data_IF_504415032190
#
_entry.id   IF_504415032190
#
_cell.length_a   1.000
_cell.length_b   1.000
_cell.length_c   1.000
_cell.angle_alpha   90.00
_cell.angle_beta   90.00
_cell.angle_gamma   90.00
#
_symmetry.space_group_name_H-M   'P 1'
#
loop_
_entity.id
_entity.type
_entity.pdbx_description
1 polymer ?
#
# COMPACT_ATOMS: atom_id res chain seq x y z
N UNK A 1 11.86 -18.85 -12.75
CA UNK A 1 12.62 -20.04 -13.07
C UNK A 1 12.16 -21.11 -11.91
N UNK A 2 11.39 -21.37 -10.83
CA UNK A 2 11.42 -21.87 -10.27
C UNK A 2 9.75 -23.14 -10.66
N UNK A 3 9.21 -21.89 -10.99
CA UNK A 3 7.93 -22.45 -11.82
C UNK A 3 8.46 -23.77 -12.60
N UNK A 4 8.42 -23.20 -13.40
CA UNK A 4 9.19 -24.54 -14.93
C UNK A 4 9.60 -25.92 -14.62
N UNK A 5 10.25 -25.32 -13.44
CA UNK A 5 10.78 -26.66 -12.97
C UNK A 5 10.26 -27.70 -11.99
N UNK A 6 9.40 -26.82 -10.93
CA UNK A 6 8.33 -28.25 -10.46
C UNK A 6 7.73 -28.43 -11.44
N UNK A 7 6.75 -27.94 -12.33
CA UNK A 7 6.17 -28.40 -13.81
C UNK A 7 6.72 -29.66 -14.41
N UNK A 8 8.42 -29.21 -14.76
CA UNK A 8 9.18 -30.27 -15.69
C UNK A 8 9.15 -31.50 -14.00
N UNK A 9 9.31 -31.52 -13.49
CA UNK A 9 9.24 -32.45 -12.26
C UNK A 9 8.06 -33.00 -11.98
N UNK A 10 7.19 -32.67 -11.89
CA UNK A 10 5.66 -33.03 -12.13
C UNK A 10 4.80 -33.75 -13.55
N UNK A 11 5.41 -33.32 -14.59
CA UNK A 11 5.20 -33.92 -16.00
C UNK A 11 6.51 -35.83 -16.16
N UNK A 12 7.24 -35.68 -15.08
CA UNK A 12 8.25 -36.89 -15.39
C UNK A 12 6.85 -38.48 -14.70
N UNK A 13 5.84 -38.16 -14.70
CA UNK A 13 5.15 -39.09 -14.23
C UNK A 13 4.22 -39.14 -12.84
N UNK A 14 4.58 -38.22 -11.98
CA UNK A 14 4.66 -38.45 -10.65
C UNK A 14 3.50 -37.67 -9.97
N UNK A 15 2.80 -36.94 -10.97
CA UNK A 15 1.56 -36.18 -10.69
C UNK A 15 0.62 -36.34 -12.22
N UNK A 16 -0.30 -35.99 -12.14
CA UNK A 16 -1.30 -35.30 -13.03
C UNK A 16 -1.67 -33.79 -12.72
N UNK A 17 -0.95 -33.49 -14.06
CA UNK A 17 -1.34 -31.41 -13.66
C UNK A 17 -2.56 -31.18 -13.96
N UNK A 18 -3.07 -30.44 -12.96
CA UNK A 18 -4.14 -30.02 -13.80
C UNK A 18 -4.53 -28.65 -13.70
N UNK A 19 -4.44 -27.64 -14.60
CA UNK A 19 -4.42 -26.15 -15.16
C UNK A 19 -5.83 -25.39 -14.61
N UNK A 20 -6.11 -25.96 -12.97
CA UNK A 20 -7.13 -24.66 -12.66
C UNK A 20 -6.69 -23.94 -11.43
N UNK A 21 -8.05 -23.32 -11.24
CA UNK A 21 -7.82 -22.70 -9.42
C UNK A 21 -7.42 -23.40 -8.40
N UNK A 22 -6.35 -23.11 -7.86
CA UNK A 22 -6.38 -23.88 -6.33
C UNK A 22 -7.57 -23.81 -5.48
N UNK A 23 -7.81 -24.64 -5.18
CA UNK A 23 -8.98 -25.13 -4.15
C UNK A 23 -8.44 -23.62 -2.49
N UNK A 24 -7.24 -23.69 -2.29
CA UNK A 24 -6.61 -22.69 -1.56
C UNK A 24 -7.13 -21.08 -1.87
N UNK A 25 -7.12 -20.80 -3.07
CA UNK A 25 -7.32 -19.71 -3.81
C UNK A 25 -8.89 -19.14 -3.79
N UNK A 26 -9.62 -20.39 -3.90
CA UNK A 26 -10.69 -20.49 -3.85
C UNK A 26 -11.83 -19.57 -2.04
N UNK A 27 -10.91 -20.97 -1.47
CA UNK A 27 -11.60 -21.05 -0.22
C UNK A 27 -11.22 -18.96 0.64
N UNK A 28 -9.67 -18.83 0.55
CA UNK A 28 -8.93 -17.58 1.49
C UNK A 28 -9.99 -16.59 0.71
N UNK A 29 -10.41 -16.43 -0.64
CA UNK A 29 -11.50 -15.70 -1.28
C UNK A 29 -12.61 -14.64 -0.32
N UNK A 30 -13.65 -15.94 0.26
CA UNK A 30 -14.52 -15.86 1.27
C UNK A 30 -13.63 -15.47 2.68
N UNK A 31 -14.02 -14.32 3.17
CA UNK A 31 -13.41 -14.25 4.94
C UNK A 31 -14.51 -14.57 5.97
N UNK A 32 -13.99 -15.58 6.97
CA UNK A 32 -14.92 -15.93 7.95
C UNK A 32 -14.70 -14.70 8.76
N UNK A 33 -15.86 -14.54 10.00
CA UNK A 33 -16.03 -13.48 10.74
C UNK A 33 -14.68 -13.66 11.61
N UNK A 34 -13.88 -13.97 11.80
CA UNK A 34 -12.71 -13.66 12.52
C UNK A 34 -11.68 -12.87 11.97
N UNK A 35 -11.26 -13.24 10.47
CA UNK A 35 -10.50 -12.20 9.22
C UNK A 35 -11.26 -11.17 9.15
N UNK A 36 -12.53 -11.08 8.68
CA UNK A 36 -13.49 -9.82 8.51
C UNK A 36 -13.35 -8.51 9.48
N UNK A 37 -13.15 -9.54 11.27
CA UNK A 37 -13.17 -8.40 12.05
C UNK A 37 -11.65 -7.98 12.40
N UNK A 38 -10.52 -8.47 11.98
CA UNK A 38 -9.14 -8.74 11.54
C UNK A 38 -8.96 -7.21 10.31
N UNK A 39 -10.00 -7.35 9.25
CA UNK A 39 -9.86 -6.08 8.16
C UNK A 39 -10.39 -5.23 8.73
N UNK A 40 -11.75 -5.27 9.57
CA UNK A 40 -12.49 -3.73 10.03
C UNK A 40 -11.03 -3.10 11.37
N UNK A 41 -10.41 -3.88 12.28
CA UNK A 41 -9.70 -3.61 13.40
C UNK A 41 -8.68 -2.76 12.50
N UNK A 42 -8.17 -3.93 11.19
CA UNK A 42 -6.88 -3.02 10.58
C UNK A 42 -7.21 -1.62 9.93
N UNK A 43 -8.37 -1.73 9.89
CA UNK A 43 -9.04 -0.03 8.71
C UNK A 43 -8.97 0.79 9.63
N UNK A 44 -9.64 0.60 10.93
CA UNK A 44 -9.85 1.65 12.02
C UNK A 44 -8.19 2.13 12.27
N UNK A 45 -7.22 1.09 12.44
CA UNK A 45 -5.65 1.49 12.35
C UNK A 45 -4.95 2.91 11.72
N UNK A 46 -5.59 2.05 10.20
CA UNK A 46 -5.09 2.63 8.88
C UNK A 46 -5.71 3.77 8.63
N UNK A 47 -6.51 4.15 9.02
CA UNK A 47 -7.69 5.27 9.17
C UNK A 47 -7.06 6.40 9.71
N UNK A 48 -6.63 6.21 11.24
CA UNK A 48 -5.91 7.14 12.30
C UNK A 48 -4.74 7.35 11.40
N UNK A 49 -3.82 6.26 10.98
CA UNK A 49 -2.24 7.00 10.53
C UNK A 49 -2.73 7.46 9.06
N UNK A 50 -4.03 7.94 8.13
CA UNK A 50 -4.09 8.50 7.27
C UNK A 50 -4.62 9.89 7.21
N UNK A 51 -5.47 9.79 8.52
CA UNK A 51 -6.20 11.33 8.82
C UNK A 51 -5.32 12.07 9.63
N UNK A 52 -3.64 11.27 10.34
CA UNK A 52 -2.66 12.17 11.20
C UNK A 52 -1.97 12.57 9.47
N UNK A 53 -1.83 11.60 8.32
CA UNK A 53 -1.11 12.61 7.43
C UNK A 53 -1.47 13.15 6.48
N UNK A 54 -2.43 13.31 6.09
CA UNK A 54 -3.60 14.15 5.54
C UNK A 54 -3.38 15.16 6.89
N UNK A 55 -3.47 15.72 7.95
CA UNK A 55 -3.73 16.68 8.63
C UNK A 55 -2.01 16.91 8.51
N UNK A 56 -0.78 16.25 8.84
CA UNK A 56 0.32 17.21 8.44
C UNK A 56 0.22 17.83 7.25
N UNK A 57 -0.13 16.94 6.49
CA UNK A 57 0.45 17.69 5.24
C UNK A 57 -0.02 19.34 5.05
N UNK A 58 -1.60 18.77 5.25
CA UNK A 58 -2.06 20.72 5.40
C UNK A 58 -1.17 21.43 6.26
N UNK A 59 -1.13 21.27 7.82
CA UNK A 59 -0.61 22.02 8.44
C UNK A 59 0.90 22.15 8.16
N UNK A 60 2.14 21.35 7.16
CA UNK A 60 3.16 21.80 6.59
C UNK A 60 3.15 22.64 5.48
N UNK A 61 1.84 22.53 4.55
CA UNK A 61 1.60 23.39 3.47
C UNK A 61 1.56 24.99 3.94
N UNK A 62 0.05 24.88 4.88
CA UNK A 62 -0.31 26.13 5.49
C UNK A 62 1.01 27.03 5.99
N UNK A 63 2.04 26.15 6.67
CA UNK A 63 3.04 27.18 7.38
C UNK A 63 4.02 27.37 6.45
N UNK A 64 3.59 27.11 5.36
CA UNK A 64 5.20 27.59 4.18
C UNK A 64 6.26 26.81 4.03
N UNK A 65 6.25 25.35 4.83
CA UNK A 65 7.65 24.31 5.50
C UNK A 65 7.55 24.21 3.84
N UNK A 66 8.63 23.21 2.97
CA UNK A 66 8.60 22.68 1.58
C UNK A 66 8.68 21.13 1.91
N UNK A 67 7.17 20.59 1.60
CA UNK A 67 7.05 19.00 1.64
C UNK A 67 7.00 18.52 0.86
N UNK A 68 7.54 17.20 0.25
CA UNK A 68 7.65 17.07 -0.65
C UNK A 68 6.32 15.65 -1.01
N UNK A 69 6.02 15.34 -1.50
CA UNK A 69 5.27 13.76 -2.48
C UNK A 69 6.00 12.81 -1.52
N UNK A 70 7.34 12.78 -1.74
CA UNK A 70 7.95 11.73 -1.00
C UNK A 70 8.27 11.54 0.57
N UNK A 71 8.48 12.71 0.83
CA UNK A 71 7.99 13.44 2.79
C UNK A 71 6.81 12.46 2.72
N UNK A 72 5.77 13.13 2.38
CA UNK A 72 4.37 12.46 2.57
C UNK A 72 4.12 11.42 2.32
N UNK A 73 4.74 10.19 1.50
CA UNK A 73 4.79 9.14 1.54
C UNK A 73 5.63 7.93 2.92
N UNK A 74 6.59 9.09 3.21
CA UNK A 74 7.36 8.33 4.19
C UNK A 74 6.74 8.46 5.86
N UNK A 75 6.38 9.78 5.74
CA UNK A 75 5.16 10.67 7.00
C UNK A 75 4.33 9.38 7.10
N UNK A 76 3.32 8.92 6.12
CA UNK A 76 2.32 8.17 6.42
C UNK A 76 3.40 6.61 6.67
N UNK A 77 3.93 6.13 5.93
CA UNK A 77 4.79 5.06 6.78
C UNK A 77 5.19 5.28 8.57
N UNK A 78 5.66 6.25 8.70
CA UNK A 78 5.85 6.28 10.02
C UNK A 78 4.52 6.53 11.09
N UNK A 79 3.69 6.75 10.75
CA UNK A 79 2.41 6.81 11.52
C UNK A 79 1.68 5.89 11.07
N UNK A 80 1.56 4.66 10.24
CA UNK A 80 1.49 3.48 10.37
C UNK A 80 2.07 2.61 11.31
N UNK A 81 3.38 2.94 11.18
CA UNK A 81 4.36 1.96 12.30
C UNK A 81 4.10 2.24 13.50
N UNK A 82 3.59 3.34 14.04
CA UNK A 82 3.21 3.86 15.15
C UNK A 82 2.27 2.92 15.99
N UNK A 83 0.88 2.35 14.86
CA UNK A 83 0.26 1.86 15.29
C UNK A 83 0.13 0.30 15.69
N UNK A 84 -0.33 -0.12 16.43
CA UNK A 84 -0.30 -1.88 17.17
C UNK A 84 -0.49 -2.42 16.53
N UNK A 85 0.53 -3.76 16.23
CA UNK A 85 0.88 -4.69 14.98
C UNK A 85 0.85 -4.51 13.57
N UNK A 86 1.42 -3.16 13.16
CA UNK A 86 1.68 -2.55 12.17
C UNK A 86 2.77 -3.23 11.53
N UNK A 87 2.74 -3.98 10.08
CA UNK A 87 3.88 -4.35 9.45
C UNK A 87 4.48 -3.65 8.51
N UNK A 88 3.97 -2.31 8.67
CA UNK A 88 4.01 -1.12 7.47
C UNK A 88 3.66 -0.98 6.10
N UNK A 89 3.87 -0.55 5.42
CA UNK A 89 3.17 -0.35 3.88
C UNK A 89 2.63 -1.69 3.29
N UNK A 90 1.19 -1.77 2.98
CA UNK A 90 1.39 -3.08 2.00
C UNK A 90 1.99 -2.68 0.32
N UNK A 91 1.97 -1.43 0.10
CA UNK A 91 2.80 -1.50 -1.32
C UNK A 91 3.25 0.21 -1.31
N UNK A 92 3.97 0.38 -2.56
CA UNK A 92 4.69 1.87 -2.06
C UNK A 92 3.91 2.87 -2.53
N UNK A 93 3.45 4.04 -1.51
CA UNK A 93 2.24 4.99 -1.50
C UNK A 93 2.70 5.77 -2.81
N UNK A 94 1.76 5.83 -3.35
CA UNK A 94 1.21 6.95 -4.79
C UNK A 94 0.97 8.56 -3.85
N UNK A 95 1.62 9.90 -4.31
CA UNK A 95 1.51 10.48 -3.81
C UNK A 95 2.11 11.45 -4.73
N UNK A 96 0.88 11.98 -5.32
CA UNK A 96 1.37 13.02 -6.57
C UNK A 96 0.20 14.45 -6.46
N UNK A 97 1.27 15.23 -6.66
CA UNK A 97 0.50 16.65 -6.22
C UNK A 97 0.57 17.34 -7.76
N UNK A 98 -0.89 18.15 -8.08
CA UNK A 98 -0.89 18.74 -9.21
C UNK A 98 -0.78 17.64 -10.49
N UNK A 99 0.35 17.68 -11.58
CA UNK A 99 -0.08 16.76 -12.94
C UNK A 99 1.22 15.57 -12.23
N UNK A 100 1.51 14.89 -11.79
CA UNK A 100 1.62 14.16 -11.02
C UNK A 100 0.47 12.90 -10.60
N UNK A 101 -0.78 13.46 -10.21
CA UNK A 101 -1.76 12.76 -9.69
C UNK A 101 -2.95 12.74 -10.91
N UNK A 102 -2.18 12.87 -12.15
CA UNK A 102 -2.89 12.04 -13.26
C UNK A 102 -2.22 11.07 -13.68
N UNK A 103 -0.80 10.38 -13.33
CA UNK A 103 -0.43 9.32 -13.75
C UNK A 103 -0.80 8.21 -12.70
N UNK A 104 -1.41 7.15 -13.27
CA UNK A 104 -2.00 6.10 -12.47
C UNK A 104 -0.50 5.00 -11.94
N UNK A 105 0.28 4.94 -12.38
CA UNK A 105 1.47 3.75 -11.57
C UNK A 105 2.64 5.11 -11.37
N UNK A 106 1.98 6.41 -10.68
CA UNK A 106 3.37 7.17 -10.14
C UNK A 106 4.02 7.00 -8.98
N UNK A 107 4.91 7.00 -8.45
CA UNK A 107 5.87 6.53 -7.43
C UNK A 107 6.84 8.16 -7.53
N UNK A 108 7.05 8.55 -6.69
CA UNK A 108 7.43 9.86 -6.14
C UNK A 108 9.00 9.33 -6.13
N UNK A 109 9.69 9.86 -6.45
CA UNK A 109 11.17 10.10 -6.86
C UNK A 109 11.82 10.33 -5.63
N UNK A 110 12.58 9.25 -4.89
CA UNK A 110 12.93 9.61 -3.84
C UNK A 110 14.39 11.36 -4.16
N UNK A 111 15.00 11.23 -5.22
CA UNK A 111 15.65 12.84 -5.51
C UNK A 111 15.05 13.48 -6.14
N UNK A 112 15.45 15.13 -6.20
CA UNK A 112 13.81 15.75 -7.08
C UNK A 112 12.51 15.41 -7.32
N UNK A 113 11.94 14.82 -5.34
CA UNK A 113 10.37 14.57 -5.61
C UNK A 113 9.50 16.18 -5.69
N UNK A 114 8.47 16.04 -6.55
CA UNK A 114 7.69 17.32 -6.59
C UNK A 114 7.41 17.79 -5.16
N UNK A 115 7.59 19.33 -4.55
CA UNK A 115 7.04 20.22 -3.52
C UNK A 115 5.53 19.87 -4.46
N UNK A 116 4.59 19.95 -2.46
CA UNK A 116 3.56 19.68 -2.73
C UNK A 116 2.91 21.36 -2.42
N UNK A 117 1.93 21.85 -3.59
CA UNK A 117 2.06 23.07 -3.07
C UNK A 117 0.55 23.52 -2.43
N UNK A 118 -0.08 24.68 -2.27
CA UNK A 118 -0.84 25.09 -1.35
C UNK A 118 -2.26 24.52 -2.36
N UNK A 119 -2.03 25.37 -3.85
CA UNK A 119 -3.52 25.19 -5.08
C UNK A 119 -3.37 23.99 -5.42
N UNK A 120 -2.50 22.57 -5.22
CA UNK A 120 -2.14 21.20 -5.79
C UNK A 120 -3.38 20.55 -5.29
N UNK A 121 -4.03 20.18 -6.55
CA UNK A 121 -4.80 19.01 -6.37
C UNK A 121 -3.49 17.39 -5.72
N UNK A 122 -4.32 17.16 -4.70
CA UNK A 122 -3.38 15.99 -4.34
C UNK A 122 -3.98 14.69 -4.23
N UNK A 123 -3.27 13.66 -4.93
CA UNK A 123 -3.46 12.37 -5.24
C UNK A 123 -2.68 11.26 -4.04
N UNK A 124 -3.66 10.66 -2.97
CA UNK A 124 -3.00 9.73 -2.28
C UNK A 124 -3.38 8.46 -2.54
N UNK A 125 -2.39 7.31 -2.75
CA UNK A 125 -3.15 6.00 -2.73
C UNK A 125 -2.15 4.70 -1.61
N UNK A 126 -2.78 4.63 -0.67
CA UNK A 126 -1.88 4.20 -0.18
C UNK A 126 -2.69 3.03 1.34
N UNK A 127 -1.65 2.38 1.52
CA UNK A 127 -2.25 1.09 2.15
C UNK A 127 -1.22 0.60 3.54
N UNK A 128 -1.85 -0.15 4.53
CA UNK A 128 -0.75 -0.84 5.22
C UNK A 128 -1.29 -2.38 5.60
N UNK A 129 -0.10 -2.95 5.90
CA UNK A 129 -0.13 -4.20 6.42
C UNK A 129 -0.62 -4.40 8.08
N UNK A 130 -1.37 -5.40 8.91
CA UNK A 130 -1.81 -5.11 10.25
C UNK A 130 -1.58 -6.84 10.78
N UNK A 131 -1.48 -7.64 11.95
CA UNK A 131 -1.55 -8.59 12.38
C UNK A 131 -3.00 -9.07 12.82
#
# INVERSE_FOLDING_TARGET
>A
MLSLLIFIILQNGVATILSTLSPVALMKCIKNEVELEGFRSAHVKDGIAVVRGLRWVEEQVASGAVVTEIDLSDKLADFRREEEHSHGPSFSTIAGAGENGAIIHYSPPREGSRVIGQNDMLLVDSGGQYK
#
